data_IF_025259155546
#
_entry.id   IF_025259155546
#
_cell.length_a   1.000
_cell.length_b   1.000
_cell.length_c   1.000
_cell.angle_alpha   90.00
_cell.angle_beta   90.00
_cell.angle_gamma   90.00
#
_symmetry.space_group_name_H-M   'P 1'
#
loop_
_entity.id
_entity.type
_entity.pdbx_description
1 polymer ?
#
# COMPACT_ATOMS: atom_id res chain seq x y z
N UNK A 1 -21.21 -51.47 -33.73
CA UNK A 1 -20.78 -51.64 -32.59
C UNK A 1 -20.61 -50.99 -31.37
N UNK A 2 -21.80 -50.76 -30.98
CA UNK A 2 -21.92 -49.33 -29.62
C UNK A 2 -21.80 -50.03 -28.22
N UNK A 3 -20.91 -49.57 -27.30
CA UNK A 3 -20.44 -50.43 -26.42
C UNK A 3 -21.51 -49.73 -25.19
N UNK A 4 -22.12 -50.58 -24.30
CA UNK A 4 -23.11 -49.95 -23.83
C UNK A 4 -21.90 -49.26 -22.66
N UNK A 5 -21.76 -48.63 -22.20
CA UNK A 5 -21.08 -47.97 -21.14
C UNK A 5 -21.56 -48.24 -19.45
N UNK A 6 -20.92 -49.31 -18.87
CA UNK A 6 -21.75 -49.88 -17.44
C UNK A 6 -21.60 -48.59 -16.88
N UNK A 7 -22.85 -47.63 -16.23
CA UNK A 7 -23.51 -46.91 -15.11
C UNK A 7 -22.88 -47.77 -13.92
N UNK A 8 -21.68 -47.16 -13.22
CA UNK A 8 -21.77 -47.29 -12.06
C UNK A 8 -22.29 -46.71 -11.11
N UNK A 9 -23.28 -47.78 -10.16
CA UNK A 9 -24.07 -46.53 -9.19
C UNK A 9 -23.62 -46.26 -8.15
N UNK A 10 -22.78 -45.06 -7.94
CA UNK A 10 -22.11 -44.29 -7.13
C UNK A 10 -23.33 -44.26 -6.07
N UNK A 11 -22.91 -45.12 -4.80
CA UNK A 11 -23.87 -44.77 -3.67
C UNK A 11 -23.44 -43.60 -2.60
N UNK A 12 -24.19 -42.48 -2.93
CA UNK A 12 -23.96 -40.96 -1.82
C UNK A 12 -23.81 -41.88 -0.58
N UNK A 13 -22.72 -41.39 -0.38
CA UNK A 13 -22.68 -41.69 1.35
C UNK A 13 -22.92 -39.80 2.12
N UNK A 14 -23.23 -39.51 2.71
CA UNK A 14 -23.52 -38.09 3.89
C UNK A 14 -22.47 -38.43 4.80
N UNK A 15 -21.52 -37.28 5.10
CA UNK A 15 -20.66 -37.58 5.63
C UNK A 15 -21.12 -37.74 7.33
N UNK A 16 -20.60 -37.98 8.28
CA UNK A 16 -21.33 -38.24 9.60
C UNK A 16 -21.21 -36.90 10.09
N UNK A 17 -22.50 -36.86 11.34
CA UNK A 17 -22.20 -35.65 12.10
C UNK A 17 -20.91 -35.39 12.84
N UNK A 18 -19.90 -36.68 12.84
CA UNK A 18 -18.65 -36.82 14.01
C UNK A 18 -17.44 -35.79 12.98
N UNK A 19 -17.74 -36.13 11.62
CA UNK A 19 -16.61 -36.31 10.23
C UNK A 19 -16.64 -34.47 10.44
N UNK A 20 -18.11 -34.00 10.24
CA UNK A 20 -18.52 -32.44 9.96
C UNK A 20 -17.82 -31.86 10.90
N UNK A 21 -17.97 -32.23 12.07
CA UNK A 21 -17.99 -31.77 13.35
C UNK A 21 -16.39 -31.16 13.46
N UNK A 22 -14.92 -32.33 12.77
CA UNK A 22 -14.03 -31.87 13.08
C UNK A 22 -13.38 -30.85 12.22
N UNK A 23 -14.22 -30.61 10.74
CA UNK A 23 -13.88 -29.95 9.90
C UNK A 23 -14.30 -28.26 9.68
N UNK A 24 -15.70 -28.47 10.58
CA UNK A 24 -16.47 -27.38 11.04
C UNK A 24 -15.67 -26.46 11.98
N UNK A 25 -14.79 -25.60 11.09
CA UNK A 25 -14.16 -24.25 11.96
C UNK A 25 -15.41 -23.12 11.74
N UNK A 26 -15.85 -22.97 12.94
CA UNK A 26 -16.57 -21.91 12.85
C UNK A 26 -15.59 -20.16 13.57
N UNK A 27 -15.25 -19.36 12.97
CA UNK A 27 -14.75 -18.53 12.83
C UNK A 27 -15.10 -17.26 14.10
N UNK A 28 -15.14 -16.63 14.98
CA UNK A 28 -16.22 -15.94 16.26
C UNK A 28 -15.69 -14.82 15.82
N UNK A 29 -17.43 -13.92 16.23
CA UNK A 29 -17.16 -13.22 15.28
C UNK A 29 -16.59 -11.93 15.89
N UNK A 30 -16.10 -11.21 14.78
CA UNK A 30 -15.27 -9.92 14.85
C UNK A 30 -16.33 -9.12 15.46
N UNK A 31 -16.50 -8.50 16.69
CA UNK A 31 -17.73 -7.32 16.81
C UNK A 31 -16.94 -6.04 16.53
N UNK A 32 -15.62 -5.54 16.31
CA UNK A 32 -15.41 -4.28 15.70
C UNK A 32 -15.33 -4.05 14.22
N UNK A 33 -16.66 -3.32 13.23
CA UNK A 33 -16.94 -3.47 12.10
C UNK A 33 -15.37 -2.94 11.42
N UNK A 34 -14.16 -2.46 12.25
CA UNK A 34 -13.02 -1.83 11.21
C UNK A 34 -12.42 -3.19 11.33
N UNK A 35 -12.22 -3.75 12.31
CA UNK A 35 -10.84 -5.03 11.93
C UNK A 35 -11.86 -6.23 11.12
N UNK A 36 -13.47 -6.56 11.36
CA UNK A 36 -14.18 -7.22 10.39
C UNK A 36 -13.63 -6.51 8.86
N UNK A 37 -14.16 -5.79 8.53
CA UNK A 37 -13.67 -5.33 7.14
C UNK A 37 -12.38 -5.56 6.64
N UNK A 38 -11.08 -5.21 7.51
CA UNK A 38 -9.83 -5.46 7.10
C UNK A 38 -9.08 -7.00 7.03
N UNK A 39 -9.91 -7.30 8.49
CA UNK A 39 -9.82 -9.20 8.06
C UNK A 39 -10.39 -10.07 7.20
N UNK A 40 -10.90 -9.59 6.36
CA UNK A 40 -11.49 -10.02 4.67
C UNK A 40 -10.86 -9.47 3.76
N UNK A 41 -10.34 -8.41 4.08
CA UNK A 41 -9.38 -7.95 2.83
C UNK A 41 -7.88 -8.84 3.04
N UNK A 42 -8.25 -9.95 1.35
CA UNK A 42 -7.02 -10.57 1.24
C UNK A 42 -5.97 -9.98 0.17
N UNK A 43 -6.53 -8.70 -0.38
CA UNK A 43 -5.50 -8.51 -1.63
C UNK A 43 -5.63 -6.94 -1.10
N UNK A 44 -4.83 -6.25 -1.67
CA UNK A 44 -4.57 -4.77 -2.12
C UNK A 44 -6.16 -3.88 -2.47
N UNK A 45 -6.36 -4.94 -3.96
CA UNK A 45 -8.00 -4.40 -4.25
C UNK A 45 -8.81 -4.33 -3.18
N UNK A 46 -9.22 -5.48 -2.20
CA UNK A 46 -10.14 -5.21 -1.26
C UNK A 46 -9.61 -3.79 -0.48
N UNK A 47 -8.73 -3.86 0.18
CA UNK A 47 -7.99 -2.56 0.53
C UNK A 47 -8.87 -1.41 0.20
N UNK A 48 -8.59 -1.37 -1.28
CA UNK A 48 -9.15 -0.34 -2.04
C UNK A 48 -10.43 -0.32 -2.06
N UNK A 49 -11.22 -1.34 -2.57
CA UNK A 49 -12.72 -1.19 -2.56
C UNK A 49 -13.23 -0.78 -1.03
N UNK A 50 -12.55 -1.18 0.42
CA UNK A 50 -12.72 -0.27 1.62
C UNK A 50 -12.75 1.22 1.37
N UNK A 51 -11.39 1.61 0.87
CA UNK A 51 -11.26 2.76 1.11
C UNK A 51 -12.42 3.54 -0.04
N UNK A 52 -12.19 3.07 -1.15
CA UNK A 52 -13.63 3.65 -2.52
C UNK A 52 -15.36 4.26 -1.92
N UNK A 53 -15.35 3.14 -0.34
CA UNK A 53 -16.71 3.32 0.58
C UNK A 53 -16.71 4.30 1.63
N UNK A 54 -15.55 4.47 1.66
CA UNK A 54 -15.34 5.38 3.45
C UNK A 54 -14.58 6.82 2.89
N UNK A 55 -14.21 6.86 1.69
CA UNK A 55 -13.40 8.23 1.34
C UNK A 55 -14.38 8.97 0.73
N UNK A 56 -14.85 10.34 0.33
CA UNK A 56 -15.53 11.32 -0.44
C UNK A 56 -15.11 11.29 -1.72
N UNK A 57 -15.33 11.35 -2.96
CA UNK A 57 -15.09 10.40 -3.86
C UNK A 57 -14.24 11.48 -4.39
N UNK A 58 -13.51 13.06 -4.23
CA UNK A 58 -12.92 13.58 -4.68
C UNK A 58 -11.33 13.01 -4.63
N UNK A 59 -11.30 13.24 -3.12
CA UNK A 59 -9.85 12.53 -2.68
C UNK A 59 -9.78 11.49 -2.78
N UNK A 60 -10.56 10.01 -2.90
CA UNK A 60 -10.54 8.96 -3.18
C UNK A 60 -9.87 8.99 -4.56
N UNK A 61 -10.94 9.73 -5.85
CA UNK A 61 -10.22 9.33 -6.83
C UNK A 61 -8.91 10.55 -7.40
N UNK A 62 -8.87 11.77 -6.66
CA UNK A 62 -7.10 12.05 -6.38
C UNK A 62 -5.96 11.18 -6.13
N UNK A 63 -6.10 10.30 -5.09
CA UNK A 63 -5.13 9.51 -5.14
C UNK A 63 -5.44 8.06 -5.93
N UNK A 64 -6.09 7.70 -6.26
CA UNK A 64 -6.63 6.94 -7.56
C UNK A 64 -6.50 6.52 -8.65
N UNK A 65 -6.78 8.24 -9.29
CA UNK A 65 -6.63 8.39 -10.54
C UNK A 65 -5.12 8.59 -11.22
N UNK A 66 -4.84 8.60 -12.74
CA UNK A 66 -3.98 9.18 -13.10
C UNK A 66 -4.40 10.21 -13.86
N UNK A 67 -3.20 10.16 -14.84
CA UNK A 67 -3.45 11.40 -15.79
C UNK A 67 -4.15 10.85 -17.33
N UNK A 68 -4.92 11.76 -18.19
CA UNK A 68 -5.48 11.59 -19.53
C UNK A 68 -6.75 9.82 -18.88
N UNK A 69 -6.40 9.59 -20.29
CA UNK A 69 -6.85 7.84 -19.89
C UNK A 69 -6.83 6.84 -19.02
N UNK A 70 -5.97 7.20 -18.46
CA UNK A 70 -5.47 6.48 -17.15
C UNK A 70 -4.42 5.08 -18.04
N UNK A 71 -3.93 5.27 -19.03
CA UNK A 71 -3.06 4.15 -19.80
C UNK A 71 -2.10 3.91 -19.73
N UNK A 72 -1.47 4.88 -19.08
CA UNK A 72 -0.17 4.34 -18.26
C UNK A 72 -0.55 3.47 -17.05
N UNK A 73 -1.48 3.65 -16.12
CA UNK A 73 -1.11 3.35 -14.66
C UNK A 73 -1.83 1.92 -15.33
N UNK A 74 -2.65 1.72 -15.90
CA UNK A 74 -3.22 -0.06 -16.63
C UNK A 74 -1.51 -0.79 -17.21
N UNK A 75 -1.19 0.10 -18.17
CA UNK A 75 0.20 -0.63 -18.23
C UNK A 75 0.93 -1.08 -17.39
N UNK A 76 1.25 -0.66 -16.24
CA UNK A 76 2.66 0.02 -15.14
C UNK A 76 1.69 -1.96 -14.31
N UNK A 77 0.74 -1.95 -14.06
CA UNK A 77 0.14 -3.15 -13.36
C UNK A 77 0.05 -4.05 -14.64
N UNK A 78 0.14 -4.14 -15.55
CA UNK A 78 0.01 -5.40 -17.03
C UNK A 78 1.50 -5.68 -16.78
N UNK A 79 2.61 -4.61 -16.66
CA UNK A 79 3.54 -4.91 -16.76
C UNK A 79 4.16 -5.85 -15.53
N UNK A 80 3.78 -5.82 -14.11
CA UNK A 80 4.38 -6.85 -12.82
C UNK A 80 3.22 -8.11 -13.55
N UNK A 81 2.01 -7.91 -13.70
CA UNK A 81 1.23 -9.36 -13.94
C UNK A 81 1.73 -10.50 -14.97
N UNK A 82 2.87 -9.75 -16.44
CA UNK A 82 3.54 -10.74 -16.79
C UNK A 82 4.56 -11.01 -16.31
N UNK A 83 5.05 -11.06 -15.30
CA UNK A 83 6.36 -11.45 -14.92
C UNK A 83 5.60 -12.75 -14.24
N UNK A 84 6.81 -13.86 -14.42
CA UNK A 84 6.63 -15.06 -14.32
C UNK A 84 7.54 -15.42 -12.78
N UNK A 85 6.44 -16.09 -11.86
CA UNK A 85 7.75 -17.25 -11.06
C UNK A 85 7.59 -18.49 -11.77
N UNK A 86 8.99 -18.80 -11.90
CA UNK A 86 9.56 -20.41 -11.99
C UNK A 86 9.62 -21.12 -10.28
N UNK A 87 8.50 -21.92 -10.61
CA UNK A 87 8.34 -22.56 -8.94
C UNK A 87 10.18 -23.63 -9.41
N UNK A 88 10.69 -23.45 -7.85
CA UNK A 88 11.79 -24.67 -7.94
C UNK A 88 11.30 -25.52 -6.86
N UNK A 89 11.14 -26.57 -7.21
CA UNK A 89 11.20 -27.89 -6.05
C UNK A 89 11.88 -28.07 -5.12
N UNK A 90 12.19 -29.39 -4.41
CA UNK A 90 12.93 -29.53 -3.48
C UNK A 90 13.83 -28.60 -2.90
N UNK A 91 13.37 -27.79 -2.60
CA UNK A 91 14.73 -26.19 -2.22
C UNK A 91 13.68 -26.20 -0.72
N UNK A 92 14.86 -26.05 0.28
CA UNK A 92 14.27 -25.66 1.91
C UNK A 92 13.86 -24.39 1.62
N UNK A 93 12.72 -24.24 1.96
CA UNK A 93 12.30 -22.91 2.60
C UNK A 93 11.69 -22.95 3.86
N UNK A 94 11.87 -23.67 4.97
CA UNK A 94 11.48 -23.71 5.86
C UNK A 94 11.93 -22.23 7.18
N UNK A 95 12.55 -21.94 6.33
CA UNK A 95 13.02 -20.61 6.94
C UNK A 95 13.49 -19.58 5.50
N UNK A 96 12.86 -18.22 5.39
CA UNK A 96 12.88 -17.34 4.62
C UNK A 96 13.06 -15.81 4.90
N UNK A 97 14.25 -15.39 4.51
CA UNK A 97 14.74 -14.02 5.07
C UNK A 97 14.21 -12.76 3.99
N UNK A 98 13.56 -12.20 4.03
CA UNK A 98 13.25 -10.93 3.69
C UNK A 98 13.96 -9.40 3.47
N UNK A 99 14.93 -9.25 4.51
CA UNK A 99 15.72 -8.51 5.24
C UNK A 99 16.59 -8.13 4.10
N UNK A 100 17.02 -6.70 3.95
CA UNK A 100 18.04 -6.59 2.73
C UNK A 100 18.59 -5.32 3.26
N UNK A 101 19.83 -4.50 2.89
CA UNK A 101 20.58 -3.65 3.53
C UNK A 101 20.42 -2.70 2.74
N UNK A 102 19.80 -2.15 2.80
CA UNK A 102 19.59 -0.31 1.52
C UNK A 102 20.28 0.91 2.39
N UNK A 103 20.37 1.74 1.48
CA UNK A 103 21.48 2.56 2.00
C UNK A 103 22.23 2.92 3.69
N UNK A 104 22.45 1.82 3.96
CA UNK A 104 23.60 2.07 5.00
C UNK A 104 22.89 0.83 6.04
N UNK A 105 21.39 0.49 5.81
CA UNK A 105 20.76 0.47 7.03
C UNK A 105 19.78 -1.51 6.67
N UNK A 106 19.81 -1.79 7.65
CA UNK A 106 18.90 -3.17 7.24
C UNK A 106 17.23 -2.83 7.33
N UNK A 107 16.53 -3.46 6.70
CA UNK A 107 15.12 -3.48 6.52
C UNK A 107 14.70 -4.97 6.66
N UNK A 108 13.96 -4.72 7.08
CA UNK A 108 13.06 -6.33 7.24
C UNK A 108 12.37 -6.81 6.29
N UNK A 109 11.95 -6.32 4.90
CA UNK A 109 11.65 -6.26 3.70
C UNK A 109 12.24 -5.66 2.37
N UNK A 110 12.43 -5.61 0.82
CA UNK A 110 12.85 -4.57 0.20
C UNK A 110 11.59 -4.12 -0.26
N UNK A 111 10.90 -3.37 0.79
CA UNK A 111 9.18 -2.74 0.40
C UNK A 111 9.70 -1.22 1.35
N UNK A 112 9.32 -0.32 0.99
CA UNK A 112 9.08 1.31 1.27
C UNK A 112 7.49 1.69 1.03
N UNK A 113 7.18 2.93 2.08
CA UNK A 113 5.85 3.60 1.62
C UNK A 113 6.75 4.57 0.94
N UNK A 114 6.32 5.15 -0.31
CA UNK A 114 6.51 6.03 -1.14
C UNK A 114 6.06 7.19 -0.62
N UNK A 115 6.46 8.42 -0.90
CA UNK A 115 5.69 9.66 -0.56
C UNK A 115 4.51 9.95 -1.21
N UNK A 116 3.63 10.32 -0.48
CA UNK A 116 2.12 10.76 -1.06
C UNK A 116 1.71 12.06 -0.42
N UNK A 117 1.50 13.20 -1.40
CA UNK A 117 0.99 14.52 -0.81
C UNK A 117 -0.55 14.73 0.00
N UNK A 118 -0.59 15.58 0.69
CA UNK A 118 -2.01 15.37 1.68
C UNK A 118 -2.64 14.11 1.87
N UNK A 119 -1.79 12.94 2.49
CA UNK A 119 -2.60 11.72 2.80
C UNK A 119 -3.46 11.82 4.09
N UNK A 120 -4.10 12.76 4.51
CA UNK A 120 -5.32 13.43 5.24
C UNK A 120 -6.41 13.34 4.60
N UNK A 121 -5.93 13.39 3.63
CA UNK A 121 -7.72 13.74 2.68
C UNK A 121 -7.83 12.44 2.49
N UNK A 122 -7.37 11.15 2.76
CA UNK A 122 -7.79 9.44 3.03
C UNK A 122 -8.22 9.40 4.27
N UNK A 123 -7.20 9.51 5.19
CA UNK A 123 -7.82 9.34 6.78
C UNK A 123 -7.12 10.46 7.45
N UNK A 124 -7.55 11.16 8.27
CA UNK A 124 -7.18 12.22 9.48
C UNK A 124 -5.92 11.88 9.82
N UNK A 125 -5.93 10.38 10.24
CA UNK A 125 -4.49 10.54 11.13
C UNK A 125 -2.95 10.49 9.99
N UNK A 126 -3.74 10.60 8.93
CA UNK A 126 -2.47 10.87 7.62
C UNK A 126 -1.17 10.19 7.59
N UNK A 127 -0.35 11.13 7.35
CA UNK A 127 1.03 10.49 7.28
C UNK A 127 2.01 9.72 8.72
N UNK A 128 1.20 10.41 9.92
CA UNK A 128 2.41 9.93 11.35
C UNK A 128 1.43 7.99 11.34
N UNK A 129 0.45 8.18 10.92
CA UNK A 129 -0.12 6.30 10.83
C UNK A 129 0.80 5.88 9.77
N UNK A 130 1.20 6.16 8.66
CA UNK A 130 2.28 5.63 7.63
C UNK A 130 3.66 5.31 8.31
N UNK A 131 3.90 6.23 8.42
CA UNK A 131 4.87 6.32 9.69
C UNK A 131 5.07 5.49 10.85
N UNK A 132 4.08 5.58 11.51
CA UNK A 132 4.45 4.33 12.32
C UNK A 132 4.24 3.01 11.94
N UNK A 133 3.38 3.16 11.01
CA UNK A 133 2.96 1.62 10.31
C UNK A 133 4.44 0.97 9.59
N UNK A 134 5.02 2.19 9.20
CA UNK A 134 6.63 2.00 8.47
C UNK A 134 7.58 1.71 9.18
N UNK A 135 7.43 2.33 10.51
CA UNK A 135 8.41 1.61 11.87
C UNK A 135 7.88 0.40 12.21
N UNK A 136 6.80 0.03 12.48
CA UNK A 136 6.26 -1.43 13.17
C UNK A 136 6.66 -2.68 11.72
N UNK A 137 6.87 -2.39 10.49
CA UNK A 137 7.22 -3.44 9.93
C UNK A 137 8.09 -3.38 9.47
N UNK A 138 9.07 -2.41 9.97
CA UNK A 138 10.62 -2.45 9.80
C UNK A 138 11.16 -2.08 8.18
N UNK A 139 10.28 -0.85 7.85
CA UNK A 139 10.35 -0.43 6.02
C UNK A 139 10.35 0.70 6.01
N UNK A 140 11.44 1.40 5.71
CA UNK A 140 11.37 3.04 5.12
C UNK A 140 9.97 3.62 4.70
N UNK A 141 9.84 5.17 5.42
CA UNK A 141 8.14 5.94 5.19
C UNK A 141 9.26 7.53 4.22
N UNK A 142 8.67 7.72 3.32
CA UNK A 142 8.77 8.92 2.68
C UNK A 142 7.79 10.16 2.71
N UNK A 143 8.34 11.16 3.31
CA UNK A 143 7.39 12.27 3.65
C UNK A 143 7.26 12.94 2.16
N UNK A 144 5.98 13.44 1.83
CA UNK A 144 5.86 13.96 0.35
C UNK A 144 6.03 15.56 1.92
N UNK A 145 7.12 16.52 0.04
CA UNK A 145 7.02 18.21 0.94
C UNK A 145 5.43 18.68 0.20
N UNK A 146 4.41 18.13 -0.26
CA UNK A 146 3.38 18.70 -0.03
C UNK A 146 2.06 17.52 0.97
N UNK A 147 2.91 17.03 2.00
CA UNK A 147 2.57 16.27 3.15
C UNK A 147 1.64 17.11 4.19
N UNK A 148 0.48 16.75 4.90
CA UNK A 148 -0.08 17.25 5.85
C UNK A 148 0.28 17.44 7.05
N UNK A 149 1.49 16.92 7.35
CA UNK A 149 2.44 16.86 9.18
C UNK A 149 3.62 16.91 8.53
N UNK A 150 3.95 17.86 9.53
CA UNK A 150 5.62 18.57 9.58
C UNK A 150 6.56 17.20 9.79
N UNK A 151 7.81 17.59 9.12
CA UNK A 151 9.12 16.45 8.95
C UNK A 151 8.86 15.86 10.65
N UNK A 152 9.00 17.20 11.50
CA UNK A 152 9.42 16.84 13.00
C UNK A 152 8.08 15.77 13.63
N UNK A 153 6.78 16.19 12.76
CA UNK A 153 5.57 15.19 13.89
C UNK A 153 6.28 14.11 13.30
N UNK A 154 6.12 13.65 12.01
CA UNK A 154 6.41 12.43 11.62
C UNK A 154 6.99 11.40 12.04
N UNK A 155 8.51 12.30 12.20
CA UNK A 155 10.23 11.72 13.22
C UNK A 155 9.54 11.35 14.49
N UNK A 156 8.80 12.33 15.49
CA UNK A 156 8.22 11.56 16.16
C UNK A 156 7.00 10.89 16.77
N UNK A 157 6.37 10.71 15.48
CA UNK A 157 5.32 9.73 15.25
C UNK A 157 5.39 7.99 14.79
N UNK A 158 7.59 8.32 14.60
CA UNK A 158 8.03 6.97 14.27
C UNK A 158 9.38 7.57 14.86
N UNK A 159 10.13 7.45 15.95
CA UNK A 159 11.17 7.56 16.24
C UNK A 159 12.55 7.24 15.73
N UNK A 160 11.73 5.65 15.90
CA UNK A 160 12.94 4.38 15.42
C UNK A 160 12.74 4.22 14.32
N UNK A 161 11.83 4.85 13.10
CA UNK A 161 11.36 4.74 12.04
C UNK A 161 12.51 5.32 10.95
N UNK A 162 12.95 4.42 9.53
CA UNK A 162 13.47 4.73 8.85
C UNK A 162 12.57 6.08 8.16
N UNK A 163 12.49 7.38 8.60
CA UNK A 163 11.83 8.29 8.06
C UNK A 163 13.02 8.70 7.05
N UNK A 164 12.27 9.21 5.65
CA UNK A 164 12.88 9.90 4.23
C UNK A 164 12.00 11.24 4.19
N UNK A 165 12.48 12.40 3.49
CA UNK A 165 11.94 13.14 3.58
C UNK A 165 11.88 13.65 1.63
N UNK A 166 11.25 13.80 0.93
CA UNK A 166 10.92 14.00 -0.44
C UNK A 166 11.03 15.55 -0.82
N UNK A 167 11.39 16.19 -1.74
CA UNK A 167 11.49 17.42 -1.73
C UNK A 167 11.16 17.83 -3.43
N UNK A 168 10.07 18.51 -3.64
CA UNK A 168 9.89 19.36 -4.91
C UNK A 168 10.70 20.36 -4.86
N UNK A 169 11.54 21.07 -5.56
CA UNK A 169 12.45 21.89 -5.47
C UNK A 169 11.48 23.08 -6.05
N UNK A 170 11.30 24.07 -5.33
CA UNK A 170 10.28 25.14 -5.81
C UNK A 170 11.45 26.49 -6.61
N UNK A 171 10.92 27.38 -6.90
CA UNK A 171 11.60 28.23 -7.43
C UNK A 171 12.70 29.09 -6.52
N UNK A 172 11.98 29.47 -5.52
CA UNK A 172 12.75 30.17 -4.28
C UNK A 172 13.37 28.61 -3.85
N UNK A 173 14.81 28.71 -3.92
CA UNK A 173 15.60 27.73 -3.50
C UNK A 173 15.89 27.99 -2.30
N UNK A 174 16.14 28.96 -1.60
CA UNK A 174 16.46 29.08 -0.03
C UNK A 174 15.11 28.74 0.93
N UNK A 175 14.09 28.86 0.18
CA UNK A 175 13.03 28.11 1.30
C UNK A 175 13.18 26.16 0.93
N UNK A 176 13.54 25.95 -0.33
CA UNK A 176 13.80 24.50 -0.71
C UNK A 176 14.45 23.39 0.70
N UNK A 177 15.83 24.47 0.09
CA UNK A 177 16.66 24.24 1.19
C UNK A 177 16.56 24.47 3.00
N UNK A 178 15.54 25.79 2.91
CA UNK A 178 15.52 25.12 4.61
C UNK A 178 14.84 24.41 4.76
N UNK A 179 13.78 23.15 4.19
CA UNK A 179 13.58 22.61 4.06
C UNK A 179 13.83 21.08 4.50
N UNK A 180 15.20 20.88 3.86
CA UNK A 180 16.42 19.87 3.70
C UNK A 180 17.40 20.40 4.64
N UNK A 181 17.62 21.42 5.49
CA UNK A 181 17.70 21.80 6.73
C UNK A 181 17.34 21.68 7.87
N UNK A 182 15.99 21.24 8.08
CA UNK A 182 15.16 21.14 8.89
C UNK A 182 14.47 19.83 8.80
N UNK A 183 14.37 18.70 7.66
CA UNK A 183 14.37 17.10 7.65
C UNK A 183 16.22 16.94 8.64
N UNK A 184 17.67 17.76 8.18
CA UNK A 184 18.80 16.66 8.31
C UNK A 184 18.46 17.33 10.39
N UNK A 185 17.99 18.19 10.93
CA UNK A 185 18.13 18.68 12.06
C UNK A 185 17.23 17.71 12.58
N UNK A 186 16.60 17.02 12.64
CA UNK A 186 15.34 15.85 13.15
C UNK A 186 15.59 13.99 12.69
N UNK A 187 17.14 14.65 12.00
CA UNK A 187 17.67 13.35 11.77
C UNK A 187 17.10 12.42 10.80
N UNK A 188 16.64 12.74 9.69
CA UNK A 188 16.35 12.65 8.56
C UNK A 188 17.76 12.49 7.96
N UNK A 189 18.46 11.24 7.13
CA UNK A 189 19.65 11.60 6.55
C UNK A 189 19.27 11.01 5.10
N UNK A 190 17.83 10.54 4.81
CA UNK A 190 17.80 10.62 3.28
C UNK A 190 16.58 11.20 2.83
N UNK A 191 17.14 12.00 1.30
CA UNK A 191 16.21 12.59 0.94
C UNK A 191 15.77 12.06 -1.02
N UNK A 192 14.93 11.90 -0.56
CA UNK A 192 14.22 12.07 -2.51
C UNK A 192 13.92 12.61 -3.05
N UNK A 193 14.82 13.56 -4.16
CA UNK A 193 14.63 14.14 -5.34
C UNK A 193 13.20 13.94 -6.17
N UNK A 194 12.32 14.53 -6.42
CA UNK A 194 11.09 14.67 -7.70
C UNK A 194 11.34 15.61 -8.05
N UNK A 195 11.64 15.12 -9.54
CA UNK A 195 11.59 15.61 -10.72
C UNK A 195 11.04 15.38 -12.24
N UNK A 196 9.49 15.02 -11.83
CA UNK A 196 8.86 14.19 -12.91
C UNK A 196 7.84 14.92 -13.21
N UNK A 197 7.47 15.80 -12.46
CA UNK A 197 5.82 16.53 -12.37
C UNK A 197 6.30 18.26 -11.81
N UNK A 198 7.19 18.57 -13.21
CA UNK A 198 7.57 20.22 -13.50
C UNK A 198 5.78 20.90 -14.04
N UNK A 199 5.03 20.20 -14.40
CA UNK A 199 4.01 20.67 -14.87
C UNK A 199 2.94 19.26 -14.62
N UNK A 200 1.57 19.74 -13.89
CA UNK A 200 0.91 19.08 -13.66
C UNK A 200 0.11 17.96 -14.62
N UNK A 201 -0.15 16.87 -14.61
CA UNK A 201 -0.58 16.14 -15.23
C UNK A 201 -2.31 15.86 -15.81
N UNK A 202 -3.13 16.16 -17.08
CA UNK A 202 -4.41 16.60 -16.87
C UNK A 202 -4.97 15.44 -16.27
N UNK A 203 -5.34 15.35 -15.27
CA UNK A 203 -6.37 14.34 -14.42
C UNK A 203 -7.27 14.28 -14.01
N UNK A 204 -8.25 13.66 -15.44
CA UNK A 204 -9.76 14.13 -15.62
C UNK A 204 -10.75 13.87 -14.42
N UNK A 205 -10.60 12.86 -13.60
CA UNK A 205 -11.17 13.00 -12.34
C UNK A 205 -11.40 14.24 -11.15
N UNK A 206 -10.10 14.29 -11.37
CA UNK A 206 -9.65 15.80 -10.43
C UNK A 206 -10.61 16.52 -10.68
N UNK A 207 -10.59 17.56 -12.38
CA UNK A 207 -11.63 18.13 -13.12
C UNK A 207 -13.05 17.90 -12.77
N UNK A 208 -13.36 16.68 -12.87
CA UNK A 208 -14.46 16.87 -12.97
C UNK A 208 -15.31 16.73 -11.71
N UNK A 209 -14.61 16.21 -10.86
CA UNK A 209 -14.84 16.08 -9.45
C UNK A 209 -14.93 17.62 -8.58
N UNK A 210 -14.53 19.04 -9.34
CA UNK A 210 -14.27 20.24 -8.91
C UNK A 210 -13.20 20.11 -7.70
N UNK A 211 -12.43 19.57 -7.68
CA UNK A 211 -10.96 19.34 -6.61
C UNK A 211 -10.16 20.25 -6.96
N UNK A 212 -10.26 21.04 -5.07
CA UNK A 212 -9.21 22.06 -5.26
C UNK A 212 -8.68 21.67 -3.94
N UNK A 213 -7.46 21.97 -3.83
CA UNK A 213 -6.53 21.09 -2.42
C UNK A 213 -6.98 22.73 -1.65
N UNK A 214 -7.56 22.16 -0.67
CA UNK A 214 -7.87 23.35 0.27
C UNK A 214 -6.91 23.95 1.24
#
# INVERSE_FOLDING_TARGET
MAGKLAKTKVKRRFPGFKELAGLMRFRKPILSPKRRRLSRALTIWDLRKIAKRRTPQAPFDYTDGSAETESSLVRARELFENIQFHPKVLIDVSKVDLSVEMLGQRHSMPLGIAPTGFARMMQHEGERAGAAAAQTAGIPFCLSTLGTTSIEEVVKAAPEGRNAFQLYMWKDRDRSMELVHRAAAVGVDTLVLTVDVPVAGARLRDTRNGMTIP
#
